data_IF_977717334047
#
_entry.id   IF_977717334047
#
_cell.length_a   1.000
_cell.length_b   1.000
_cell.length_c   1.000
_cell.angle_alpha   90.00
_cell.angle_beta   90.00
_cell.angle_gamma   90.00
#
_symmetry.space_group_name_H-M   'P 1'
#
loop_
_entity.id
_entity.type
_entity.pdbx_description
1 polymer ?
#
# COMPACT_ATOMS: atom_id res chain seq x y z
N UNK A 1 24.75 5.26 -3.21
CA UNK A 1 24.05 5.95 -3.97
C UNK A 1 22.92 5.36 -3.68
N UNK A 2 21.45 5.34 -2.75
CA UNK A 2 20.27 4.39 -2.78
C UNK A 2 19.31 4.17 -3.57
N UNK A 3 19.63 3.17 -3.88
CA UNK A 3 18.59 3.05 -5.14
C UNK A 3 16.94 3.15 -5.02
N UNK A 4 16.16 4.04 -6.00
CA UNK A 4 14.79 4.59 -5.60
C UNK A 4 13.91 3.21 -5.53
N UNK A 5 13.52 3.48 -4.35
CA UNK A 5 12.40 2.38 -3.82
C UNK A 5 11.20 2.64 -5.13
N UNK A 6 10.33 1.95 -6.12
CA UNK A 6 9.54 2.26 -6.45
C UNK A 6 8.38 1.75 -6.07
N UNK A 7 7.14 2.55 -6.08
CA UNK A 7 6.21 2.75 -5.82
C UNK A 7 5.47 1.18 -6.32
N UNK A 8 5.29 -0.02 -5.59
CA UNK A 8 4.56 -0.61 -6.08
C UNK A 8 2.88 -0.43 -6.00
N UNK A 9 2.13 -0.07 -5.02
CA UNK A 9 1.17 -0.17 -5.09
C UNK A 9 0.42 1.13 -4.04
N UNK A 10 -0.45 1.76 -4.98
CA UNK A 10 -0.91 2.83 -4.17
C UNK A 10 -2.86 3.53 -4.27
N UNK A 11 -3.08 3.33 -3.43
CA UNK A 11 -4.61 3.75 -3.06
C UNK A 11 -5.09 4.99 -2.54
N UNK A 12 -6.43 5.62 -2.62
CA UNK A 12 -6.99 6.13 -1.94
C UNK A 12 -7.61 6.08 -0.68
N UNK A 13 -7.61 6.62 0.39
CA UNK A 13 -7.89 6.05 1.92
C UNK A 13 -9.44 6.21 2.12
N UNK A 14 -9.55 8.04 1.60
CA UNK A 14 -11.37 7.87 1.43
C UNK A 14 -11.79 8.12 0.04
N UNK A 15 -11.26 9.39 -0.41
CA UNK A 15 -12.54 9.71 -2.01
C UNK A 15 -11.22 9.76 -2.70
N UNK A 16 -11.38 9.40 -4.16
CA UNK A 16 -10.68 9.37 -5.37
C UNK A 16 -10.59 10.54 -5.87
N UNK A 17 -9.10 10.48 -5.82
CA UNK A 17 -8.53 11.78 -6.42
C UNK A 17 -7.73 12.57 -5.06
N UNK A 18 -8.20 12.09 -4.10
CA UNK A 18 -7.52 12.61 -3.22
C UNK A 18 -6.30 12.41 -2.60
N UNK A 19 -5.18 13.32 -3.03
CA UNK A 19 -3.96 12.95 -3.23
C UNK A 19 -3.86 13.49 -1.58
N UNK A 20 -4.38 13.86 -0.61
CA UNK A 20 -3.55 14.61 0.53
C UNK A 20 -4.13 13.31 1.61
N UNK A 21 -4.96 12.22 1.07
CA UNK A 21 -5.44 10.94 1.80
C UNK A 21 -4.99 9.57 1.03
N UNK A 22 -4.07 9.15 1.03
CA UNK A 22 -3.64 7.75 0.47
C UNK A 22 -2.73 7.35 1.05
N UNK A 23 -2.54 5.53 0.61
CA UNK A 23 -1.63 5.07 0.67
C UNK A 23 -0.74 4.53 0.06
N UNK A 24 0.74 4.69 0.17
CA UNK A 24 1.85 4.17 -1.08
C UNK A 24 2.32 3.06 -0.71
N UNK A 25 2.24 2.24 -1.07
CA UNK A 25 3.30 1.17 -0.42
C UNK A 25 4.48 0.82 -1.37
N UNK A 26 5.70 0.49 -1.23
CA UNK A 26 6.89 0.21 -1.43
C UNK A 26 7.04 -1.23 -0.85
N UNK A 27 8.60 -1.46 -1.55
CA UNK A 27 9.00 -3.06 -1.12
C UNK A 27 9.60 -3.24 0.34
N UNK A 28 10.02 -1.76 0.46
CA UNK A 28 10.61 -1.80 2.24
C UNK A 28 9.75 -1.40 2.91
N UNK A 29 8.99 -0.19 2.75
CA UNK A 29 8.22 0.60 3.36
C UNK A 29 6.49 0.48 3.18
N UNK A 30 5.81 1.22 4.27
CA UNK A 30 4.44 1.58 3.82
C UNK A 30 4.01 2.85 3.82
N UNK A 31 4.38 4.29 2.82
CA UNK A 31 3.74 5.44 3.20
C UNK A 31 2.21 5.85 3.85
N UNK A 32 1.71 6.43 4.42
CA UNK A 32 0.59 6.54 4.67
C UNK A 32 0.37 8.02 5.09
N UNK A 33 0.21 8.63 3.56
CA UNK A 33 -0.51 10.85 3.93
C UNK A 33 -1.93 10.90 4.62
N UNK A 34 -2.04 11.35 4.98
CA UNK A 34 -3.47 11.29 6.28
C UNK A 34 -3.27 12.76 6.02
N UNK A 35 -4.09 13.80 5.65
CA UNK A 35 -4.38 15.55 5.51
C UNK A 35 -2.98 15.97 5.44
N UNK A 36 -2.11 15.66 4.37
CA UNK A 36 -1.00 15.70 3.52
C UNK A 36 0.11 15.42 4.95
N UNK A 37 -0.10 15.19 5.61
CA UNK A 37 1.14 14.62 6.89
C UNK A 37 1.61 13.42 6.22
N UNK A 38 2.99 13.03 6.24
CA UNK A 38 3.47 12.06 5.81
C UNK A 38 3.91 11.18 6.80
N UNK A 39 3.46 9.56 7.17
CA UNK A 39 3.94 8.68 7.78
C UNK A 39 4.66 7.74 7.57
N UNK A 40 5.83 7.35 7.15
CA UNK A 40 6.53 6.63 6.83
C UNK A 40 6.50 5.53 7.70
N UNK A 41 6.56 3.65 7.77
CA UNK A 41 6.57 3.02 8.33
C UNK A 41 7.34 1.59 7.43
N UNK A 42 8.24 1.66 8.25
CA UNK A 42 9.18 0.06 7.24
C UNK A 42 8.69 -0.99 7.49
N UNK A 43 8.16 -1.91 6.47
CA UNK A 43 7.45 -3.02 6.63
C UNK A 43 7.75 -4.16 7.94
N UNK A 44 9.15 -3.95 7.96
CA UNK A 44 9.25 -5.37 9.28
C UNK A 44 9.03 -5.00 10.38
N UNK A 45 8.10 -3.98 10.62
CA UNK A 45 7.75 -3.23 12.01
C UNK A 45 6.22 -3.12 11.97
N UNK A 46 5.96 -3.16 10.58
CA UNK A 46 4.32 -3.37 10.89
C UNK A 46 3.63 -4.69 11.42
N UNK A 47 3.64 -4.71 12.69
CA UNK A 47 2.58 -6.00 13.26
C UNK A 47 1.33 -5.38 13.08
N UNK A 48 0.27 -5.17 12.99
CA UNK A 48 -0.94 -4.85 12.61
C UNK A 48 -1.33 -3.45 11.26
N UNK A 49 -2.00 -3.85 10.84
CA UNK A 49 -3.21 -2.91 9.84
C UNK A 49 -4.47 -3.41 10.06
N UNK A 50 -5.34 -2.85 10.17
CA UNK A 50 -6.84 -3.06 10.50
C UNK A 50 -7.18 -1.71 10.42
N UNK A 51 -8.88 -1.67 9.97
CA UNK A 51 -9.82 -0.54 9.78
C UNK A 51 -10.62 -0.93 10.88
N UNK A 52 -10.84 -0.28 11.77
CA UNK A 52 -11.72 -0.16 13.27
C UNK A 52 -12.75 0.63 13.48
N UNK A 53 -14.30 1.09 14.41
CA UNK A 53 -14.49 1.63 14.48
C UNK A 53 -13.88 2.04 15.96
N UNK A 54 -13.04 3.64 16.25
CA UNK A 54 -13.03 4.07 16.93
C UNK A 54 -13.66 5.29 17.93
N UNK A 55 -14.57 4.83 19.34
CA UNK A 55 -15.16 5.93 19.69
C UNK A 55 -14.48 7.27 20.11
N UNK A 56 -14.82 8.74 20.02
CA UNK A 56 -14.20 9.91 20.14
C UNK A 56 -14.58 9.86 21.68
N UNK A 57 -13.70 9.40 22.58
CA UNK A 57 -13.76 9.76 24.16
C UNK A 57 -13.80 10.93 24.41
N UNK A 58 -12.89 11.83 23.43
CA UNK A 58 -13.17 13.81 24.09
C UNK A 58 -14.70 14.41 23.64
N UNK A 59 -15.09 13.86 22.40
CA UNK A 59 -16.42 13.97 22.37
C UNK A 59 -17.84 13.23 23.26
N UNK A 60 -17.39 12.00 23.43
CA UNK A 60 -18.18 11.52 24.36
C UNK A 60 -18.04 12.02 26.08
N UNK A 61 -17.02 12.06 26.60
CA UNK A 61 -16.89 13.17 27.89
C UNK A 61 -17.43 14.62 27.79
N UNK A 62 -17.51 15.00 26.70
CA UNK A 62 -17.61 16.69 26.91
C UNK A 62 -19.20 16.73 26.56
N UNK A 63 -19.52 16.02 26.08
CA UNK A 63 -21.12 15.68 25.56
C UNK A 63 -21.77 15.44 27.26
N UNK A 64 -21.53 14.33 27.66
CA UNK A 64 -21.56 13.64 29.22
C UNK A 64 -21.71 15.02 30.19
N UNK A 65 -20.74 15.53 30.36
CA UNK A 65 -20.09 16.68 30.88
C UNK A 65 -21.64 17.71 30.61
N UNK A 66 -21.61 18.16 29.23
CA UNK A 66 -22.14 19.79 28.85
C UNK A 66 -23.72 18.86 29.20
N UNK A 67 -23.88 17.71 28.98
CA UNK A 67 -25.75 17.65 29.06
C UNK A 67 -26.29 17.37 30.76
N UNK A 68 -25.33 17.03 31.40
CA UNK A 68 -24.64 17.16 32.41
C UNK A 68 -25.49 18.80 33.11
N UNK A 69 -24.51 19.32 32.59
CA UNK A 69 -24.54 21.03 33.82
C UNK A 69 -25.89 21.61 32.94
N UNK A 70 -26.44 21.22 31.62
CA UNK A 70 -27.54 21.86 31.03
C UNK A 70 -28.91 21.49 30.91
N UNK A 71 -28.78 20.55 31.95
CA UNK A 71 -29.85 20.25 32.40
C UNK A 71 -30.22 20.61 33.92
N UNK A 72 -28.81 20.67 34.67
CA UNK A 72 -29.12 21.34 36.42
C UNK A 72 -29.32 22.92 35.91
N UNK A 73 -29.18 23.39 34.70
CA UNK A 73 -28.99 24.60 34.51
C UNK A 73 -30.93 25.16 34.18
N UNK A 74 -31.30 24.06 33.57
CA UNK A 74 -33.04 24.19 33.44
C UNK A 74 -32.96 23.95 34.56
N UNK A 75 -33.38 22.76 35.62
CA UNK A 75 -33.91 22.66 36.88
C UNK A 75 -33.99 24.13 37.82
N UNK A 76 -32.50 24.63 37.78
CA UNK A 76 -32.10 26.11 38.35
C UNK A 76 -32.97 27.06 38.05
N UNK A 77 -33.15 27.13 36.21
CA UNK A 77 -33.91 28.31 36.03
C UNK A 77 -33.15 29.46 35.56
N UNK A 78 -31.42 29.08 35.76
CA UNK A 78 -30.80 29.75 35.24
C UNK A 78 -30.56 30.08 33.77
N UNK A 79 -30.56 31.55 33.35
CA UNK A 79 -30.80 31.77 31.60
C UNK A 79 -31.70 31.32 30.83
N UNK A 80 -32.15 31.71 29.41
CA UNK A 80 -32.81 31.56 28.62
C UNK A 80 -33.26 29.92 28.43
N UNK A 81 -34.54 29.21 28.84
CA UNK A 81 -35.51 27.99 29.13
C UNK A 81 -34.61 27.65 27.33
N UNK A 82 -34.83 28.50 26.45
CA UNK A 82 -34.70 27.92 25.23
C UNK A 82 -33.37 27.71 24.70
N UNK A 83 -32.22 28.10 25.27
CA UNK A 83 -30.93 27.76 24.87
C UNK A 83 -30.67 26.69 26.12
N UNK A 84 -31.08 26.61 27.02
CA UNK A 84 -30.61 24.97 27.81
C UNK A 84 -31.38 24.19 27.66
N UNK A 85 -32.69 24.59 26.98
CA UNK A 85 -33.00 22.65 25.88
C UNK A 85 -32.17 22.76 24.68
N UNK A 86 -32.04 23.45 24.51
CA UNK A 86 -31.12 23.28 23.02
C UNK A 86 -29.81 22.75 23.41
N UNK A 87 -28.85 23.55 24.43
CA UNK A 87 -27.92 23.09 24.72
C UNK A 87 -28.10 21.44 25.39
N UNK A 88 -28.83 20.86 25.90
CA UNK A 88 -28.91 19.37 26.59
C UNK A 88 -28.96 18.39 25.17
N UNK A 89 -29.72 19.01 24.32
CA UNK A 89 -30.01 17.96 23.14
C UNK A 89 -28.60 18.41 22.24
N UNK A 90 -28.06 19.21 22.09
CA UNK A 90 -26.70 19.51 21.30
C UNK A 90 -25.46 19.04 22.03
N UNK A 91 -25.60 18.78 23.58
CA UNK A 91 -24.06 18.17 24.03
C UNK A 91 -24.79 16.36 24.11
N UNK A 92 -25.96 16.22 24.02
CA UNK A 92 -26.45 14.80 24.00
C UNK A 92 -26.21 13.75 22.60
N UNK A 93 -26.38 14.50 21.38
CA UNK A 93 -26.06 14.67 20.16
C UNK A 93 -24.67 14.32 20.08
N UNK A 94 -23.78 15.45 20.52
CA UNK A 94 -22.29 15.06 20.96
C UNK A 94 -21.71 13.85 21.43
N UNK A 95 -22.32 13.84 22.85
CA UNK A 95 -22.16 12.31 22.99
C UNK A 95 -22.74 11.06 22.49
N UNK A 96 -23.93 11.23 21.53
CA UNK A 96 -23.56 9.91 20.63
C UNK A 96 -23.19 9.98 19.87
N UNK A 97 -22.69 11.15 18.80
CA UNK A 97 -21.46 11.00 17.72
C UNK A 97 -20.24 10.88 18.05
N UNK A 98 -19.57 11.04 19.90
CA UNK A 98 -18.57 10.45 20.25
C UNK A 98 -18.54 8.85 20.66
N UNK A 99 -20.15 8.60 21.15
CA UNK A 99 -20.15 6.75 20.86
C UNK A 99 -20.20 6.49 19.75
N UNK A 100 -20.92 6.74 18.53
CA UNK A 100 -21.01 5.93 17.52
C UNK A 100 -19.57 5.91 16.58
N UNK A 101 -18.92 7.03 17.17
CA UNK A 101 -17.49 6.87 16.79
C UNK A 101 -17.03 6.85 15.40
N UNK A 102 -16.00 6.71 15.12
CA UNK A 102 -15.72 6.93 13.50
C UNK A 102 -14.87 5.98 13.11
N UNK A 103 -14.33 5.40 11.61
CA UNK A 103 -13.68 4.78 11.19
C UNK A 103 -12.61 4.95 11.08
N UNK A 104 -11.41 4.29 11.31
CA UNK A 104 -9.88 4.79 12.11
C UNK A 104 -9.07 3.57 10.92
N UNK A 105 -8.22 3.63 10.24
CA UNK A 105 -7.22 2.81 10.29
C UNK A 105 -5.90 3.09 11.44
N UNK A 106 -5.98 2.02 11.72
CA UNK A 106 -5.36 1.25 13.06
C UNK A 106 -3.99 0.85 12.32
N UNK A 107 -3.17 1.24 12.72
CA UNK A 107 -1.15 0.76 12.17
C UNK A 107 -0.65 0.98 13.55
N UNK A 108 -0.51 -0.55 13.75
CA UNK A 108 0.62 -1.10 14.90
C UNK A 108 2.04 -1.14 14.43
N UNK A 109 2.87 -0.25 14.64
CA UNK A 109 4.33 -0.28 14.43
C UNK A 109 5.10 -0.57 15.37
N UNK A 110 5.59 -1.49 15.65
CA UNK A 110 6.42 -1.84 16.84
C UNK A 110 5.44 -1.71 18.09
N UNK A 111 5.64 -0.63 19.08
CA UNK A 111 5.11 -0.02 20.21
C UNK A 111 4.58 1.08 20.07
N UNK A 112 4.06 1.13 19.15
CA UNK A 112 3.68 2.96 18.82
C UNK A 112 2.37 2.32 17.67
N UNK A 113 1.18 3.08 18.15
CA UNK A 113 -0.23 2.86 17.23
C UNK A 113 -0.77 4.13 17.07
N UNK A 114 -0.64 4.26 15.38
CA UNK A 114 -0.82 4.82 14.19
C UNK A 114 -2.90 5.04 14.22
N UNK A 115 -3.27 6.48 14.15
CA UNK A 115 -4.70 6.08 14.47
C UNK A 115 -4.96 7.57 13.17
N UNK A 116 -5.59 6.84 12.38
CA UNK A 116 -6.25 7.53 11.18
C UNK A 116 -7.53 7.78 11.18
N UNK A 117 -8.32 8.63 11.25
CA UNK A 117 -9.84 8.88 11.55
C UNK A 117 -10.21 9.28 9.85
N UNK A 118 -11.37 8.81 10.13
CA UNK A 118 -12.42 8.71 8.62
C UNK A 118 -13.88 8.59 8.65
N UNK A 119 -14.16 9.20 7.93
CA UNK A 119 -15.94 9.02 8.08
C UNK A 119 -16.35 7.99 7.28
N UNK A 120 -15.45 8.00 5.64
CA UNK A 120 -15.60 6.15 5.08
C UNK A 120 -14.53 6.10 4.77
N UNK A 121 -14.11 4.72 4.31
CA UNK A 121 -12.74 4.40 3.83
C UNK A 121 -12.96 3.76 3.05
N UNK A 122 -12.49 3.75 1.66
CA UNK A 122 -12.19 3.40 0.44
C UNK A 122 -12.36 1.68 0.19
N UNK A 123 -12.98 1.34 -0.42
CA UNK A 123 -13.12 0.18 -0.84
C UNK A 123 -11.90 -0.80 -1.09
N UNK A 124 -11.14 -0.19 -1.47
CA UNK A 124 -9.45 -0.31 -1.99
C UNK A 124 -8.61 -0.83 -0.63
N UNK A 125 -8.70 0.65 0.49
CA UNK A 125 -7.97 -0.01 1.68
C UNK A 125 -7.86 -1.17 2.37
N UNK A 126 -9.28 -2.02 2.03
CA UNK A 126 -9.31 -3.41 2.73
C UNK A 126 -8.22 -4.21 1.96
N UNK A 127 -8.01 -4.12 0.44
CA UNK A 127 -7.32 -4.70 -0.50
C UNK A 127 -6.20 -4.24 -0.15
N UNK A 128 -5.41 -3.11 -0.46
CA UNK A 128 -4.17 -2.64 0.38
C UNK A 128 -3.56 -3.27 2.10
N UNK A 129 -4.70 -3.66 2.43
CA UNK A 129 -4.03 -4.12 3.97
C UNK A 129 -4.32 -5.42 3.47
N UNK A 130 -4.97 -6.49 2.50
CA UNK A 130 -4.49 -7.74 1.99
C UNK A 130 -3.35 -7.87 1.81
N UNK A 131 -2.80 -6.89 0.75
CA UNK A 131 -1.84 -7.11 -0.07
C UNK A 131 -0.58 -6.39 0.81
N UNK A 132 -0.22 -5.66 1.63
CA UNK A 132 0.70 -5.59 2.27
C UNK A 132 0.41 -6.90 3.53
N UNK A 133 0.06 -7.84 3.55
CA UNK A 133 0.03 -8.77 4.84
C UNK A 133 0.60 -9.65 3.88
N UNK A 134 0.10 -10.20 2.48
CA UNK A 134 0.34 -11.09 1.47
C UNK A 134 2.27 -10.80 1.10
N UNK A 135 2.49 -9.48 1.04
CA UNK A 135 3.94 -9.04 0.76
C UNK A 135 4.85 -9.11 2.08
N UNK A 136 4.79 -8.67 2.84
CA UNK A 136 5.58 -9.08 4.55
C UNK A 136 5.58 -10.97 4.95
N UNK A 137 4.42 -11.59 3.95
CA UNK A 137 4.79 -13.06 3.96
C UNK A 137 5.35 -13.74 2.95
N UNK A 138 5.52 -12.48 1.81
CA UNK A 138 6.73 -13.06 0.59
C UNK A 138 7.99 -12.75 1.06
N UNK A 139 8.15 -11.23 1.66
CA UNK A 139 9.35 -11.06 2.24
C UNK A 139 9.83 -12.27 3.34
N UNK A 140 9.31 -12.81 4.23
CA UNK A 140 9.74 -13.24 5.45
C UNK A 140 9.71 -14.98 5.00
N UNK A 141 9.64 -15.53 3.79
CA UNK A 141 9.83 -16.91 3.19
C UNK A 141 11.25 -17.16 3.19
N UNK A 142 11.81 -18.58 3.28
CA UNK A 142 13.32 -18.65 2.45
C UNK A 142 13.13 -18.42 1.35
N UNK A 143 13.54 -17.93 0.40
CA UNK A 143 13.78 -17.99 -0.64
C UNK A 143 14.18 -18.95 -1.38
N UNK A 144 13.03 -19.33 -2.14
CA UNK A 144 13.66 -20.23 -3.36
C UNK A 144 14.23 -19.66 -4.32
N UNK A 145 14.57 -20.23 -5.92
CA UNK A 145 14.83 -19.41 -6.79
C UNK A 145 13.76 -18.48 -7.70
N UNK A 146 14.73 -16.78 -6.90
CA UNK A 146 13.80 -16.27 -7.51
C UNK A 146 13.56 -16.00 -9.54
N UNK A 147 12.69 -15.29 -9.71
CA UNK A 147 12.75 -14.97 -11.31
C UNK A 147 12.83 -13.47 -11.36
N UNK A 148 13.33 -12.43 -12.40
CA UNK A 148 13.76 -11.25 -12.50
C UNK A 148 12.71 -10.83 -13.89
N UNK A 149 11.91 -9.81 -13.31
CA UNK A 149 11.37 -9.21 -14.80
C UNK A 149 12.10 -7.44 -15.06
N UNK A 150 11.84 -7.05 -16.11
CA UNK A 150 12.71 -5.89 -16.55
C UNK A 150 11.38 -5.01 -17.19
N UNK A 151 11.21 -4.14 -16.73
CA UNK A 151 10.18 -2.97 -17.50
C UNK A 151 10.73 -1.58 -17.42
N UNK A 152 10.42 -0.63 -18.09
CA UNK A 152 10.19 0.64 -17.97
C UNK A 152 9.64 0.97 -17.35
N UNK A 153 10.70 2.28 -16.28
CA UNK A 153 9.87 3.35 -14.97
C UNK A 153 8.76 3.65 -15.78
N UNK A 154 8.45 4.53 -16.91
CA UNK A 154 7.26 4.75 -17.32
C UNK A 154 6.31 3.93 -17.08
N UNK A 155 6.41 2.63 -17.87
CA UNK A 155 5.20 1.53 -17.79
C UNK A 155 4.55 1.06 -16.61
N UNK A 156 5.45 0.55 -15.69
CA UNK A 156 5.33 0.67 -14.09
C UNK A 156 4.59 1.52 -13.69
N UNK A 157 5.33 3.06 -13.90
CA UNK A 157 4.48 4.50 -13.12
C UNK A 157 3.24 4.27 -13.47
N UNK A 158 3.07 3.92 -14.48
CA UNK A 158 1.29 4.06 -15.13
C UNK A 158 0.36 2.75 -14.12
N UNK A 159 1.05 2.18 -13.78
CA UNK A 159 0.34 1.15 -13.10
C UNK A 159 0.17 1.23 -11.68
N UNK A 160 0.73 2.25 -11.19
CA UNK A 160 0.97 2.17 -9.38
C UNK A 160 -0.59 2.03 -8.62
N UNK A 161 -1.54 2.44 -9.12
CA UNK A 161 -3.18 2.55 -8.70
C UNK A 161 -3.61 1.38 -8.56
N UNK A 162 -2.89 0.44 -9.31
CA UNK A 162 -3.41 -1.31 -9.68
C UNK A 162 -2.72 -2.11 -8.81
N UNK A 163 -3.22 -3.14 -8.08
CA UNK A 163 -3.01 -4.13 -7.67
C UNK A 163 -1.73 -5.60 -8.20
N UNK A 164 -2.13 -5.39 -9.56
CA UNK A 164 -1.83 -6.42 -10.42
C UNK A 164 -0.72 -5.77 -11.86
N UNK A 165 0.09 -6.39 -12.04
CA UNK A 165 0.97 -5.54 -13.07
C UNK A 165 0.77 -6.13 -14.82
N UNK A 166 0.45 -5.84 -15.57
CA UNK A 166 0.03 -5.92 -17.21
C UNK A 166 1.62 -5.77 -17.62
N UNK A 167 1.80 -6.74 -18.43
CA UNK A 167 3.09 -6.45 -19.62
C UNK A 167 2.30 -6.48 -20.97
N UNK A 168 2.50 -5.81 -22.33
CA UNK A 168 2.20 -5.86 -23.40
C UNK A 168 2.02 -6.97 -24.15
N UNK A 169 3.47 -7.93 -23.67
CA UNK A 169 3.65 -8.86 -23.85
C UNK A 169 2.74 -10.48 -23.73
N UNK A 170 1.83 -10.04 -22.64
CA UNK A 170 0.73 -10.70 -21.85
C UNK A 170 -0.24 -10.77 -23.45
N UNK A 171 -0.43 -9.37 -23.76
CA UNK A 171 -1.77 -9.97 -25.00
C UNK A 171 -0.79 -10.13 -26.24
N UNK A 172 0.41 -9.71 -26.75
CA UNK A 172 1.51 -10.24 -27.63
C UNK A 172 1.47 -11.43 -27.91
N UNK A 173 2.33 -12.10 -26.93
CA UNK A 173 3.07 -12.79 -26.86
C UNK A 173 2.30 -14.04 -26.45
N UNK A 174 1.06 -13.67 -24.76
CA UNK A 174 0.64 -14.95 -24.22
C UNK A 174 1.06 -14.50 -22.62
N UNK A 175 1.92 -14.43 -22.44
CA UNK A 175 3.15 -14.32 -21.08
C UNK A 175 4.00 -13.17 -20.94
N UNK A 176 4.39 -13.23 -20.11
CA UNK A 176 5.36 -12.24 -19.08
C UNK A 176 6.75 -12.81 -19.26
N UNK A 177 7.52 -12.20 -20.17
CA UNK A 177 9.06 -12.98 -19.71
C UNK A 177 9.71 -12.59 -18.75
N UNK A 178 10.00 -13.51 -17.80
CA UNK A 178 11.36 -13.34 -16.60
C UNK A 178 12.32 -13.76 -17.11
N UNK A 179 13.87 -13.69 -16.37
CA UNK A 179 14.73 -14.51 -16.76
C UNK A 179 15.82 -14.55 -15.07
N UNK A 180 16.19 -15.67 -14.92
CA UNK A 180 17.15 -15.60 -14.07
C UNK A 180 18.24 -14.98 -13.51
N UNK A 181 18.98 -14.40 -11.88
CA UNK A 181 19.70 -13.65 -12.09
C UNK A 181 20.35 -13.45 -13.35
N UNK A 182 21.18 -14.81 -13.29
CA UNK A 182 22.80 -14.72 -14.32
C UNK A 182 22.31 -14.62 -15.75
N UNK A 183 21.18 -14.15 -16.43
CA UNK A 183 20.88 -14.18 -17.64
C UNK A 183 20.49 -12.41 -18.01
N UNK A 184 20.15 -11.88 -16.85
CA UNK A 184 19.70 -11.11 -16.53
C UNK A 184 21.04 -9.52 -17.27
N UNK A 185 21.70 -9.12 -17.11
CA UNK A 185 22.32 -8.49 -18.16
C UNK A 185 22.42 -8.66 -19.68
N UNK A 186 22.97 -9.92 -19.88
CA UNK A 186 22.86 -10.24 -21.39
C UNK A 186 21.32 -10.28 -21.57
N UNK A 187 20.25 -10.23 -21.28
CA UNK A 187 18.55 -9.79 -21.80
C UNK A 187 18.63 -8.73 -21.72
N UNK A 188 19.20 -7.70 -20.71
CA UNK A 188 18.95 -6.22 -21.24
C UNK A 188 20.26 -6.23 -21.86
N UNK A 189 21.18 -5.95 -22.14
CA UNK A 189 22.40 -5.58 -23.71
C UNK A 189 21.31 -5.93 -24.69
N UNK A 190 20.59 -7.30 -25.09
CA UNK A 190 20.09 -7.59 -26.27
C UNK A 190 18.70 -6.73 -26.73
N UNK A 191 17.86 -6.31 -25.53
CA UNK A 191 16.19 -6.42 -26.18
C UNK A 191 16.17 -5.02 -25.04
N UNK A 192 17.06 -4.42 -24.91
CA UNK A 192 16.60 -2.81 -24.07
C UNK A 192 17.80 -1.88 -24.16
N UNK A 193 17.20 -0.51 -24.57
CA UNK A 193 18.06 0.90 -24.84
C UNK A 193 18.65 1.34 -23.62
N UNK A 194 19.73 1.03 -23.31
CA UNK A 194 20.28 1.77 -22.21
C UNK A 194 20.15 2.91 -21.56
N UNK A 195 19.89 3.77 -22.37
CA UNK A 195 18.97 5.57 -22.22
C UNK A 195 17.89 5.76 -21.87
N UNK A 196 17.02 4.42 -21.14
CA UNK A 196 15.83 4.20 -21.07
C UNK A 196 16.21 3.91 -19.42
N UNK A 197 15.02 4.89 -18.67
CA UNK A 197 15.09 4.45 -17.03
C UNK A 197 14.11 2.79 -16.93
N UNK A 198 14.85 2.00 -16.34
CA UNK A 198 14.03 0.52 -16.55
C UNK A 198 14.00 0.67 -14.66
N UNK A 199 13.44 -0.59 -15.00
CA UNK A 199 12.63 -0.75 -13.17
C UNK A 199 13.08 -2.72 -13.29
N UNK A 200 13.94 -3.07 -12.24
CA UNK A 200 13.94 -4.46 -11.73
C UNK A 200 13.04 -4.52 -11.10
N UNK A 201 12.19 -5.79 -10.80
CA UNK A 201 11.06 -6.88 -10.22
C UNK A 201 11.89 -7.83 -9.77
N UNK A 202 12.20 -8.14 -8.70
CA UNK A 202 12.66 -9.52 -8.33
C UNK A 202 11.38 -10.10 -7.44
N UNK A 203 11.07 -11.70 -8.18
CA UNK A 203 9.99 -12.04 -7.78
C UNK A 203 10.43 -13.11 -7.02
N UNK A 204 9.21 -13.26 -6.06
CA UNK A 204 8.94 -15.16 -5.98
C UNK A 204 8.09 -15.44 -6.50
N UNK A 205 8.63 -16.61 -7.13
CA UNK A 205 7.60 -17.37 -8.11
C UNK A 205 6.37 -18.43 -7.22
N UNK A 206 6.94 -18.51 -5.93
CA UNK A 206 5.97 -19.20 -5.31
C UNK A 206 4.33 -18.57 -4.57
N UNK A 207 4.49 -17.43 -5.24
CA UNK A 207 3.60 -16.50 -4.54
C UNK A 207 2.69 -15.98 -6.13
N UNK A 208 2.83 -16.48 -7.30
CA UNK A 208 2.13 -16.33 -8.34
C UNK A 208 1.07 -17.36 -8.51
N UNK A 209 -0.23 -16.78 -8.69
CA UNK A 209 -0.98 -17.02 -8.50
C UNK A 209 -1.67 -17.48 -10.37
N UNK A 210 -0.80 -17.62 -11.07
CA UNK A 210 -0.84 -17.75 -12.47
C UNK A 210 0.22 -19.01 -13.10
N UNK A 211 0.12 -19.88 -13.90
CA UNK A 211 1.18 -20.63 -14.20
C UNK A 211 2.10 -19.86 -14.93
N UNK A 212 3.44 -20.70 -14.28
CA UNK A 212 4.81 -20.41 -14.56
C UNK A 212 5.54 -21.32 -15.37
N UNK A 213 5.97 -20.78 -16.88
CA UNK A 213 6.22 -22.48 -17.94
C UNK A 213 7.72 -21.66 -17.59
N UNK A 214 8.33 -22.90 -18.03
CA UNK A 214 10.01 -22.81 -18.60
C UNK A 214 10.14 -23.48 -20.18
N UNK A 215 10.90 -22.21 -20.77
CA UNK A 215 11.16 -22.33 -22.74
C UNK A 215 13.18 -22.29 -22.15
N UNK A 216 13.17 -23.47 -22.58
CA UNK A 216 14.70 -23.69 -22.69
C UNK A 216 15.01 -23.40 -24.49
N UNK A 217 16.33 -22.19 -24.02
CA UNK A 217 16.80 -21.44 -25.66
C UNK A 217 17.89 -22.17 -25.58
N UNK A 218 18.32 -22.74 -26.58
CA UNK A 218 19.30 -23.62 -27.24
C UNK A 218 20.73 -22.35 -27.32
N UNK A 219 20.18 -21.50 -27.91
CA UNK A 219 21.47 -20.46 -28.67
C UNK A 219 21.64 -19.20 -27.25
N UNK A 220 21.06 -19.79 -26.05
CA UNK A 220 21.54 -18.70 -24.83
C UNK A 220 21.76 -20.26 -23.60
N UNK A 221 21.57 -21.96 -24.35
CA UNK A 221 21.84 -22.55 -23.08
C UNK A 221 21.44 -22.42 -21.32
N UNK A 222 20.45 -21.48 -21.57
CA UNK A 222 19.53 -21.34 -20.67
C UNK A 222 17.96 -21.37 -20.81
N UNK A 223 17.57 -21.43 -19.39
CA UNK A 223 16.10 -21.85 -19.24
C UNK A 223 15.26 -20.50 -18.55
N UNK A 224 14.37 -20.14 -19.51
CA UNK A 224 13.23 -18.73 -19.28
C UNK A 224 12.47 -18.80 -18.58
N UNK A 225 11.76 -18.48 -17.14
CA UNK A 225 10.59 -18.40 -16.95
C UNK A 225 9.70 -16.98 -18.00
N UNK A 226 8.36 -18.16 -18.30
CA UNK A 226 7.38 -17.26 -18.52
C UNK A 226 6.03 -17.00 -18.13
N UNK A 227 5.65 -16.35 -17.13
CA UNK A 227 4.75 -16.03 -16.45
C UNK A 227 3.18 -15.68 -17.46
N UNK A 228 2.27 -16.79 -17.33
CA UNK A 228 1.04 -17.09 -18.32
C UNK A 228 -0.01 -16.11 -17.40
N UNK A 229 0.07 -14.83 -17.33
CA UNK A 229 -0.84 -14.05 -16.41
C UNK A 229 -0.66 -12.63 -15.79
N UNK A 230 -1.33 -11.83 -15.68
CA UNK A 230 -0.80 -10.61 -14.97
C UNK A 230 -0.20 -11.21 -13.78
N UNK A 231 0.95 -10.30 -13.21
CA UNK A 231 2.00 -10.25 -12.94
C UNK A 231 1.04 -9.47 -11.27
N UNK A 232 0.83 -10.56 -9.56
CA UNK A 232 0.58 -10.12 -8.60
C UNK A 232 1.83 -9.02 -8.29
N UNK A 233 1.63 -7.83 -7.65
CA UNK A 233 2.81 -6.92 -7.19
C UNK A 233 2.85 -7.53 -5.64
N UNK A 234 2.26 -8.33 -5.21
CA UNK A 234 2.45 -8.83 -3.45
C UNK A 234 3.49 -9.66 -4.03
N UNK A 235 3.90 -10.51 -5.40
CA UNK A 235 5.02 -11.56 -5.27
C UNK A 235 6.06 -10.90 -5.39
N UNK A 236 6.30 -9.70 -5.40
CA UNK A 236 7.44 -8.89 -6.07
C UNK A 236 8.14 -8.60 -4.93
N UNK A 237 9.05 -9.06 -4.40
CA UNK A 237 10.49 -8.94 -3.39
C UNK A 237 10.78 -7.92 -3.05
N UNK A 238 11.52 -6.94 -4.12
CA UNK A 238 12.13 -5.57 -4.59
C UNK A 238 11.45 -5.23 -5.96
N UNK A 239 11.42 -3.84 -6.01
CA UNK A 239 11.54 -3.23 -7.21
C UNK A 239 12.23 -1.84 -7.04
N UNK A 240 13.24 -1.74 -8.12
CA UNK A 240 14.83 -1.41 -8.29
C UNK A 240 14.55 -0.36 -8.96
N UNK A 241 14.54 0.91 -9.51
CA UNK A 241 14.80 1.58 -10.50
C UNK A 241 16.19 1.77 -10.90
N UNK A 242 16.51 1.88 -11.66
CA UNK A 242 17.72 1.82 -12.91
C UNK A 242 18.08 2.29 -13.96
N UNK A 243 19.11 2.81 -14.26
CA UNK A 243 19.39 3.63 -15.63
C UNK A 243 21.02 2.83 -15.80
N UNK A 244 20.98 2.56 -16.61
CA UNK A 244 22.58 2.42 -17.46
C UNK A 244 22.68 0.76 -17.03
N UNK A 245 23.58 -0.05 -17.81
CA UNK A 245 23.68 -1.54 -17.55
C UNK A 245 25.01 -0.96 -16.45
N UNK A 246 25.48 -0.23 -16.26
CA UNK A 246 26.60 -0.26 -14.68
C UNK A 246 25.72 -0.29 -13.48
N UNK A 247 24.88 0.48 -13.45
CA UNK A 247 24.01 0.38 -12.17
C UNK A 247 23.08 -1.12 -12.10
N UNK A 248 22.76 -1.73 -13.35
CA UNK A 248 22.09 -3.15 -13.31
C UNK A 248 22.94 -3.82 -12.92
N UNK A 249 23.99 -4.51 -13.17
CA UNK A 249 25.10 -4.54 -12.77
C UNK A 249 25.48 -5.01 -11.13
N UNK A 250 25.82 -3.53 -10.28
CA UNK A 250 25.91 -2.93 -9.43
C UNK A 250 24.75 -3.81 -8.53
N UNK A 251 23.32 -3.47 -9.07
CA UNK A 251 21.98 -4.13 -8.36
C UNK A 251 22.16 -5.84 -8.26
N UNK A 252 22.86 -6.46 -8.82
CA UNK A 252 23.16 -7.93 -9.08
C UNK A 252 24.12 -8.21 -8.19
N UNK A 253 25.62 -7.68 -8.16
CA UNK A 253 26.50 -7.98 -7.13
C UNK A 253 26.26 -7.69 -5.45
#
# INVERSE_FOLDING_TARGET
MSSEEVILWQCYLSKEGDMSNRLVCFAGALLVVYKGKHTRVDMPWIRSMQVQDKKLIIALVAGGIGTSLSMMALGLGWYHYQLNLFSVFFFFGLMYWGFVGQKALVLEEKNHQHLFLYYQVHPEVKDMIRFVYELLRTQQRKSGQLIYHLTTHEHWQQQTWEPNYRHPSLDDEGFIHASLREELSTSYQLYFDSSVAMVLLEIDPSQLNVPLEWEYVEARQASFPHIKGVLPKSSVLQALAFDGEEKLQALLS
#
